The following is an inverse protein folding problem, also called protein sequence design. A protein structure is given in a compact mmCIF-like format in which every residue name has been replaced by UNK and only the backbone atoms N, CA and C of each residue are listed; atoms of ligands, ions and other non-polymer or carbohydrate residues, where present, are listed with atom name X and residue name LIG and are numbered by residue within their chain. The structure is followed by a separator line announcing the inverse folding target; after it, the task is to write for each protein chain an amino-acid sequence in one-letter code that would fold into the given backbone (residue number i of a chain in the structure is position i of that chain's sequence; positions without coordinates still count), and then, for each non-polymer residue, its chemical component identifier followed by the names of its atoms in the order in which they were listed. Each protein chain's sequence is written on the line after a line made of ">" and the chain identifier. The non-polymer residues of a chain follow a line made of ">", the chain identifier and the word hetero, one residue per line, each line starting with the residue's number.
data_IF_566831291749
#
_entry.id   IF_566831291749
#
_cell.length_a   1.000
_cell.length_b   1.000
_cell.length_c   1.000
_cell.angle_alpha   90.00
_cell.angle_beta   90.00
_cell.angle_gamma   90.00
#
_symmetry.space_group_name_H-M   'P 1'
#
loop_
_entity.id
_entity.type
_entity.pdbx_description
1 polymer ?
#
# COMPACT_ATOMS: atom_id res chain seq x y z
N UNK A 1 46.53 -37.15 24.94
CA UNK A 1 47.77 -36.18 24.84
C UNK A 1 46.74 -34.30 25.61
N UNK A 2 46.82 -34.62 27.07
CA UNK A 2 46.56 -33.10 27.62
C UNK A 2 47.36 -32.34 27.25
N UNK A 3 47.37 -31.73 25.96
CA UNK A 3 48.21 -30.33 25.78
C UNK A 3 47.92 -29.04 27.30
N UNK A 4 48.66 -28.89 28.24
CA UNK A 4 48.43 -28.38 29.46
C UNK A 4 48.98 -26.76 28.48
N UNK A 5 48.05 -26.11 28.40
CA UNK A 5 47.54 -24.44 28.16
C UNK A 5 49.10 -23.65 28.91
N UNK A 6 49.70 -23.10 28.18
CA UNK A 6 50.58 -22.52 28.81
C UNK A 6 50.42 -21.31 29.67
N UNK A 7 51.08 -21.13 30.83
CA UNK A 7 50.20 -20.38 32.13
C UNK A 7 50.06 -18.77 31.62
N UNK A 8 51.39 -18.24 30.59
CA UNK A 8 51.63 -17.21 30.31
C UNK A 8 50.17 -16.76 28.71
N UNK A 9 49.30 -17.96 28.61
CA UNK A 9 48.33 -17.84 27.68
C UNK A 9 47.13 -17.24 28.34
N UNK A 10 47.13 -18.07 29.58
CA UNK A 10 45.46 -17.92 30.02
C UNK A 10 45.56 -16.73 31.19
N UNK A 11 46.24 -16.21 31.21
CA UNK A 11 46.43 -14.53 32.00
C UNK A 11 45.74 -13.54 31.05
N UNK A 12 45.63 -13.36 30.62
CA UNK A 12 45.06 -12.50 29.35
C UNK A 12 44.67 -12.17 28.21
N UNK A 13 43.46 -13.62 28.69
CA UNK A 13 42.39 -13.90 27.58
C UNK A 13 40.92 -13.40 27.91
N UNK A 14 40.64 -12.22 26.83
CA UNK A 14 39.40 -11.70 26.83
C UNK A 14 38.25 -12.57 27.78
N UNK A 15 37.12 -12.26 28.30
CA UNK A 15 36.44 -13.17 29.14
C UNK A 15 35.19 -13.81 28.08
N UNK A 16 35.32 -13.25 26.84
CA UNK A 16 34.26 -13.71 25.76
C UNK A 16 34.79 -14.88 24.59
N UNK A 17 36.24 -15.25 25.05
CA UNK A 17 37.20 -16.28 24.58
C UNK A 17 36.69 -17.21 25.52
N UNK A 18 36.08 -18.64 24.60
CA UNK A 18 35.94 -20.02 25.72
C UNK A 18 36.55 -20.95 25.48
N UNK A 19 36.91 -21.52 26.66
CA UNK A 19 37.72 -22.76 26.52
C UNK A 19 37.07 -23.88 25.33
N UNK A 20 38.13 -24.87 24.76
CA UNK A 20 37.89 -25.83 24.12
C UNK A 20 36.52 -26.90 24.45
N UNK A 21 35.62 -26.88 23.75
CA UNK A 21 34.55 -27.88 24.43
C UNK A 21 33.25 -27.05 25.14
N UNK A 22 33.46 -25.72 25.74
CA UNK A 22 32.42 -24.91 25.90
C UNK A 22 31.72 -24.56 24.91
N UNK A 23 30.95 -23.89 25.14
CA UNK A 23 30.02 -23.00 24.45
C UNK A 23 30.31 -21.91 24.23
N UNK A 24 30.56 -21.21 23.04
CA UNK A 24 31.03 -19.78 22.39
C UNK A 24 29.93 -19.02 22.44
N UNK A 25 30.15 -18.07 23.80
CA UNK A 25 29.13 -17.03 24.01
C UNK A 25 29.25 -15.77 23.51
N UNK A 26 30.36 -15.81 22.44
CA UNK A 26 30.40 -14.38 21.29
C UNK A 26 29.68 -14.71 20.29
N UNK A 27 29.83 -16.00 19.89
CA UNK A 27 29.73 -16.77 18.88
C UNK A 27 27.80 -16.31 18.54
N UNK A 28 27.28 -16.83 19.60
CA UNK A 28 25.88 -16.69 19.98
C UNK A 28 25.33 -15.67 20.12
N UNK A 29 25.98 -14.62 20.26
CA UNK A 29 25.76 -13.31 20.91
C UNK A 29 25.63 -12.56 19.51
N UNK A 30 26.76 -13.11 18.73
CA UNK A 30 26.58 -12.28 17.20
C UNK A 30 25.62 -13.02 16.33
N UNK A 31 25.37 -14.42 16.78
CA UNK A 31 23.88 -15.10 15.45
C UNK A 31 22.99 -14.28 16.16
N UNK A 32 22.74 -13.63 17.14
CA UNK A 32 21.47 -13.62 17.62
C UNK A 32 21.04 -11.78 17.29
N UNK A 33 22.59 -11.22 17.21
CA UNK A 33 22.90 -9.87 17.31
C UNK A 33 22.15 -9.99 15.52
N UNK A 34 22.95 -10.54 15.04
CA UNK A 34 22.56 -10.85 12.91
C UNK A 34 21.24 -11.35 12.75
N UNK A 35 20.92 -12.03 13.22
CA UNK A 35 19.58 -12.01 12.98
C UNK A 35 18.41 -10.89 13.24
N UNK A 36 18.78 -10.15 14.30
CA UNK A 36 18.05 -8.63 14.92
C UNK A 36 18.35 -8.22 13.70
N UNK A 37 19.10 -7.77 13.48
CA UNK A 37 20.09 -6.53 12.55
C UNK A 37 19.05 -6.84 11.31
N UNK A 38 19.49 -8.16 10.88
CA UNK A 38 18.84 -8.59 9.12
C UNK A 38 16.96 -8.32 9.12
N UNK A 39 16.05 -8.53 10.47
CA UNK A 39 15.25 -8.69 10.97
C UNK A 39 15.20 -7.07 10.89
N UNK A 40 15.73 -6.30 11.54
CA UNK A 40 15.11 -4.73 11.23
C UNK A 40 15.39 -4.19 9.94
N UNK A 41 16.99 -4.40 9.63
CA UNK A 41 17.01 -3.67 7.75
C UNK A 41 16.03 -4.58 6.86
N UNK A 42 15.65 -5.55 6.43
CA UNK A 42 14.54 -6.40 6.12
C UNK A 42 13.16 -5.43 6.22
N UNK A 43 12.83 -5.75 7.54
CA UNK A 43 11.43 -4.69 7.79
C UNK A 43 11.44 -3.16 7.42
N UNK A 44 12.81 -2.22 7.35
CA UNK A 44 12.75 -1.38 6.96
C UNK A 44 12.14 -0.93 5.38
N UNK A 45 13.25 -2.34 4.96
CA UNK A 45 13.15 -2.04 3.59
C UNK A 45 11.75 -2.70 2.67
N UNK A 46 11.12 -3.61 3.37
CA UNK A 46 9.92 -3.67 2.93
C UNK A 46 8.74 -2.30 3.61
N UNK A 47 8.93 -1.56 4.49
CA UNK A 47 8.39 -0.11 5.32
C UNK A 47 8.96 1.08 4.34
N UNK A 48 10.38 1.22 3.47
CA UNK A 48 10.01 1.91 2.40
C UNK A 48 9.73 2.00 1.06
N UNK A 49 9.62 0.34 0.54
CA UNK A 49 8.87 -0.04 -0.26
C UNK A 49 7.46 0.07 -0.67
N UNK A 50 6.68 0.47 0.30
CA UNK A 50 5.45 0.82 1.01
C UNK A 50 5.18 2.13 0.34
N UNK A 51 5.96 3.48 0.82
CA UNK A 51 5.98 4.53 1.09
C UNK A 51 5.25 4.77 -0.12
N UNK A 52 5.50 4.62 -1.44
CA UNK A 52 4.77 5.40 -2.69
C UNK A 52 3.44 5.20 -2.94
N UNK A 53 2.96 3.94 -2.16
CA UNK A 53 1.74 2.94 -2.01
C UNK A 53 1.01 4.23 -1.38
N UNK A 54 1.27 4.61 0.18
CA UNK A 54 0.69 5.16 1.26
C UNK A 54 0.64 6.90 0.76
N UNK A 55 1.61 7.07 -0.35
CA UNK A 55 1.55 8.39 -0.60
C UNK A 55 0.64 8.73 -1.67
N UNK A 56 0.07 7.53 -2.39
CA UNK A 56 -1.09 7.54 -3.42
C UNK A 56 -2.04 7.32 -2.95
N UNK A 57 -2.79 7.35 -1.40
CA UNK A 57 -3.74 7.28 -1.05
C UNK A 57 -4.41 8.78 -1.05
N UNK A 58 -3.74 9.49 -1.07
CA UNK A 58 -4.81 10.91 -1.76
C UNK A 58 -5.05 11.39 -2.58
N UNK A 59 -4.64 10.14 -3.71
CA UNK A 59 -5.21 10.78 -5.22
C UNK A 59 -6.30 9.90 -5.63
N UNK A 60 -6.52 9.99 -7.16
CA UNK A 60 -7.23 8.81 -7.75
C UNK A 60 -6.82 7.72 -7.75
N UNK A 61 -8.25 6.83 -7.68
CA UNK A 61 -8.05 4.90 -7.42
C UNK A 61 -6.93 4.60 -8.19
N UNK A 62 -7.28 5.00 -9.76
CA UNK A 62 -6.22 4.71 -11.25
C UNK A 62 -5.21 5.25 -10.70
N UNK A 63 -4.81 6.17 -10.33
CA UNK A 63 -3.13 6.19 -9.81
C UNK A 63 -2.94 5.44 -8.38
N UNK A 64 -3.51 5.05 -7.53
CA UNK A 64 -3.01 4.54 -6.65
C UNK A 64 -2.65 3.10 -7.24
N UNK A 65 -3.57 2.49 -8.20
CA UNK A 65 -3.36 0.99 -8.82
C UNK A 65 -2.30 0.99 -9.40
N UNK A 66 -1.91 1.99 -10.24
CA UNK A 66 -0.63 2.30 -10.81
C UNK A 66 0.90 2.54 -10.16
N UNK A 67 0.51 3.12 -8.88
CA UNK A 67 1.60 3.28 -8.27
C UNK A 67 2.01 2.19 -7.07
N UNK A 68 0.88 1.10 -7.06
CA UNK A 68 1.01 -0.01 -6.15
C UNK A 68 1.60 -1.07 -6.69
N UNK A 69 1.06 -0.89 -8.45
CA UNK A 69 1.45 -2.07 -9.33
C UNK A 69 2.98 -1.83 -9.60
N UNK A 70 3.57 -0.49 -9.38
CA UNK A 70 4.83 -0.32 -10.02
C UNK A 70 5.88 -0.25 -8.27
N UNK A 71 5.34 -0.12 -7.58
CA UNK A 71 5.98 -0.70 -6.31
C UNK A 71 6.28 -2.00 -6.26
N UNK A 72 5.53 -3.20 -6.73
CA UNK A 72 4.72 -4.39 -6.14
C UNK A 72 5.95 -4.56 -8.06
N UNK A 73 6.36 -4.66 -8.56
CA UNK A 73 7.28 -4.65 -9.23
C UNK A 73 8.40 -4.44 -9.23
N UNK A 74 8.79 -2.94 -8.57
CA UNK A 74 10.51 -3.08 -8.19
C UNK A 74 10.75 -3.90 -6.91
N UNK A 75 10.15 -4.17 -6.10
CA UNK A 75 10.20 -5.47 -4.75
C UNK A 75 10.56 -6.05 -5.69
N UNK A 76 10.02 -6.97 -6.46
CA UNK A 76 9.82 -8.36 -7.32
C UNK A 76 11.14 -8.25 -8.08
N UNK A 77 11.49 -7.46 -8.79
CA UNK A 77 12.58 -7.50 -9.66
C UNK A 77 13.99 -6.75 -9.21
N UNK A 78 13.83 -6.06 -7.89
CA UNK A 78 14.68 -5.36 -7.18
C UNK A 78 15.31 -3.93 -7.91
N UNK A 79 14.48 -3.55 -8.72
CA UNK A 79 15.27 -2.42 -9.73
C UNK A 79 14.60 -0.91 -9.02
N UNK A 80 15.46 -0.34 -8.70
CA UNK A 80 15.12 1.00 -7.33
C UNK A 80 14.16 1.96 -8.34
N UNK A 81 14.31 1.70 -10.07
CA UNK A 81 13.99 2.64 -10.85
C UNK A 81 12.07 3.06 -10.78
N UNK A 82 11.63 1.47 -10.91
CA UNK A 82 10.35 1.67 -10.65
C UNK A 82 9.83 1.96 -9.17
N UNK A 83 10.76 2.53 -7.95
CA UNK A 83 9.89 2.77 -6.69
C UNK A 83 10.11 4.01 -7.21
N UNK A 84 11.43 4.58 -7.63
CA UNK A 84 11.48 6.19 -8.08
C UNK A 84 10.63 6.20 -8.88
N UNK A 85 10.12 5.93 -9.84
CA UNK A 85 9.10 6.59 -10.60
C UNK A 85 7.85 6.31 -9.87
N UNK A 86 7.16 4.88 -9.05
CA UNK A 86 5.97 5.27 -8.57
C UNK A 86 6.09 6.20 -7.19
N UNK A 87 7.49 6.90 -6.82
CA UNK A 87 7.50 7.82 -5.73
C UNK A 87 6.83 9.19 -6.49
N UNK A 88 7.50 9.64 -7.93
CA UNK A 88 7.33 10.61 -8.51
C UNK A 88 5.66 11.00 -8.53
N UNK A 89 5.93 9.59 -9.72
CA UNK A 89 4.16 9.81 -9.80
C UNK A 89 3.07 9.62 -8.45
N UNK A 90 3.29 9.26 -7.30
CA UNK A 90 2.94 9.21 -6.25
C UNK A 90 2.17 10.81 -5.81
N UNK A 91 3.90 11.71 -5.94
CA UNK A 91 4.47 13.38 -5.38
C UNK A 91 3.06 14.29 -6.50
N UNK A 92 3.22 13.79 -7.56
CA UNK A 92 2.69 14.54 -9.09
C UNK A 92 1.29 14.23 -8.50
N UNK A 93 -0.14 15.32 -8.33
CA UNK A 93 -1.43 15.02 -8.33
C UNK A 93 -2.20 14.79 -9.74
N UNK A 94 -2.24 13.71 -10.18
CA UNK A 94 -3.00 13.90 -11.72
C UNK A 94 -4.27 14.40 -11.72
N UNK A 95 -5.58 15.48 -12.33
CA UNK A 95 -6.42 15.40 -11.20
C UNK A 95 -7.47 14.52 -12.87
N UNK A 96 -8.64 14.26 -12.01
CA UNK A 96 -9.64 13.27 -12.35
C UNK A 96 -10.03 14.04 -14.07
N UNK A 97 -9.77 13.52 -14.74
CA UNK A 97 -10.09 14.00 -16.24
C UNK A 97 -11.79 13.19 -16.91
N UNK A 98 -12.05 12.30 -15.89
CA UNK A 98 -12.90 10.63 -16.54
C UNK A 98 -14.15 11.83 -16.24
N UNK A 99 -14.58 12.52 -14.99
CA UNK A 99 -15.55 12.65 -14.69
C UNK A 99 -16.37 14.07 -15.46
N UNK A 100 -15.46 14.88 -15.56
CA UNK A 100 -16.10 15.85 -16.88
C UNK A 100 -16.34 15.24 -18.31
N UNK A 101 -15.47 14.31 -18.67
CA UNK A 101 -15.46 13.56 -20.38
C UNK A 101 -16.85 12.99 -20.25
N UNK A 102 -17.42 12.22 -18.86
CA UNK A 102 -18.70 11.32 -18.56
C UNK A 102 -19.53 12.78 -18.69
N UNK A 103 -19.58 13.53 -18.19
CA UNK A 103 -20.87 14.33 -17.79
C UNK A 103 -20.80 15.28 -19.62
N UNK A 104 -19.88 15.36 -19.71
CA UNK A 104 -20.24 16.19 -21.51
C UNK A 104 -20.89 15.20 -22.35
N UNK A 105 -20.32 13.68 -22.27
CA UNK A 105 -21.17 12.87 -23.02
C UNK A 105 -22.28 12.79 -22.62
N UNK A 106 -22.90 13.03 -21.01
CA UNK A 106 -24.25 12.67 -20.85
C UNK A 106 -25.07 13.42 -21.38
N UNK A 107 -24.44 14.80 -21.44
CA UNK A 107 -25.27 16.37 -22.08
C UNK A 107 -25.46 16.34 -23.06
N UNK A 108 -24.65 15.29 -24.19
CA UNK A 108 -24.57 15.25 -25.89
C UNK A 108 -25.65 14.60 -26.31
N UNK A 109 -25.53 13.23 -25.25
CA UNK A 109 -26.53 11.75 -25.73
C UNK A 109 -28.15 12.48 -24.84
N UNK A 110 -28.28 13.13 -23.85
CA UNK A 110 -29.61 14.05 -24.04
C UNK A 110 -29.77 15.11 -25.56
N UNK A 111 -28.93 15.20 -25.86
CA UNK A 111 -29.06 16.29 -26.65
C UNK A 111 -29.60 16.02 -28.15
N UNK A 112 -28.64 14.90 -28.41
CA UNK A 112 -29.18 13.83 -29.33
C UNK A 112 -30.32 13.27 -29.53
N UNK A 113 -31.34 13.29 -28.35
CA UNK A 113 -32.68 12.87 -28.47
C UNK A 113 -32.53 11.28 -28.00
N UNK A 114 -31.03 10.50 -27.60
CA UNK A 114 -30.89 9.45 -27.07
C UNK A 114 -30.96 9.22 -25.65
N UNK A 115 -32.20 8.93 -25.38
CA UNK A 115 -33.19 8.30 -24.12
C UNK A 115 -32.63 7.26 -23.99
N UNK A 116 -31.73 6.77 -22.79
CA UNK A 116 -30.94 6.17 -22.19
C UNK A 116 -31.09 4.86 -21.75
N UNK A 117 -32.51 4.76 -22.01
CA UNK A 117 -33.22 3.70 -22.06
C UNK A 117 -33.57 2.61 -23.87
N UNK A 118 -32.97 3.57 -24.58
CA UNK A 118 -33.23 2.31 -25.89
C UNK A 118 -32.14 2.22 -26.50
N UNK A 119 -31.11 2.02 -26.08
CA UNK A 119 -29.95 1.37 -26.22
C UNK A 119 -29.32 0.90 -24.86
N UNK A 120 -29.45 -0.15 -24.53
CA UNK A 120 -28.84 -0.85 -23.46
C UNK A 120 -27.23 -1.22 -23.48
N UNK A 121 -26.36 0.07 -23.60
CA UNK A 121 -25.48 -0.09 -22.91
C UNK A 121 -24.45 -0.04 -21.73
N UNK A 122 -24.27 -1.24 -21.58
CA UNK A 122 -24.55 -1.07 -20.15
C UNK A 122 -22.75 -0.53 -19.23
N UNK A 123 -22.40 0.68 -20.17
CA UNK A 123 -21.45 1.52 -20.17
C UNK A 123 -21.65 2.73 -19.27
N UNK A 124 -23.25 3.57 -19.36
CA UNK A 124 -24.17 4.13 -19.26
C UNK A 124 -24.87 4.45 -18.48
N UNK A 125 -24.80 2.89 -17.42
CA UNK A 125 -25.65 3.00 -16.12
C UNK A 125 -25.27 3.76 -15.07
N UNK A 126 -25.66 4.89 -14.26
CA UNK A 126 -25.43 5.91 -13.35
C UNK A 126 -24.99 4.49 -12.10
N UNK A 127 -23.76 4.15 -11.63
CA UNK A 127 -23.74 3.97 -10.35
C UNK A 127 -24.30 4.56 -9.57
N UNK A 128 -24.94 4.12 -8.58
CA UNK A 128 -26.26 5.00 -7.86
C UNK A 128 -25.54 5.40 -6.61
N UNK A 129 -25.62 6.69 -6.69
CA UNK A 129 -24.69 7.70 -5.63
C UNK A 129 -25.63 7.48 -4.18
N UNK A 130 -25.38 7.44 -3.32
CA UNK A 130 -26.43 6.72 -2.21
C UNK A 130 -27.44 8.11 -1.58
N UNK A 131 -28.66 7.92 -2.19
CA UNK A 131 -29.72 8.97 -1.54
C UNK A 131 -29.53 8.88 -0.03
N UNK A 132 -29.29 10.13 0.54
CA UNK A 132 -29.84 10.37 1.65
C UNK A 132 -30.81 9.72 2.19
N UNK A 133 -31.06 9.63 3.71
CA UNK A 133 -32.54 8.58 3.88
C UNK A 133 -33.21 10.03 4.73
N UNK A 134 -34.47 10.04 4.40
CA UNK A 134 -35.03 10.95 5.44
C UNK A 134 -36.13 11.77 4.60
N UNK A 135 -37.38 11.09 4.78
CA UNK A 135 -38.64 11.37 5.14
C UNK A 135 -39.87 10.94 4.57
N UNK A 136 -40.27 10.19 4.79
CA UNK A 136 -41.81 9.43 4.57
C UNK A 136 -42.28 9.85 5.74
N UNK A 137 -43.95 10.30 5.17
CA UNK A 137 -44.90 9.96 6.19
C UNK A 137 -45.62 10.80 6.77
N UNK A 138 -46.87 11.09 6.24
CA UNK A 138 -47.90 11.15 6.72
C UNK A 138 -48.75 12.80 6.22
N UNK A 139 -50.09 13.05 5.63
CA UNK A 139 -50.97 12.12 5.54
C UNK A 139 -52.25 12.71 5.36
N UNK A 140 -52.84 12.89 4.04
CA UNK A 140 -54.27 13.21 3.76
C UNK A 140 -55.42 13.19 4.68
N UNK A 141 -56.48 13.72 5.13
CA UNK A 141 -58.07 12.99 4.14
C UNK A 141 -58.61 13.96 3.84
N UNK A 142 -59.16 12.96 3.05
CA UNK A 142 -60.11 13.89 1.73
C UNK A 142 -61.31 13.82 2.75
N UNK A 143 -62.64 15.11 2.30
CA UNK A 143 -64.10 15.03 2.88
C UNK A 143 -64.86 16.34 2.27
N UNK A 144 -65.69 16.55 1.20
CA UNK A 144 -66.74 17.54 0.75
C UNK A 144 -67.38 18.00 1.66
N UNK A 145 -68.05 19.33 0.97
CA UNK A 145 -69.40 19.49 1.18
C UNK A 145 -70.16 20.62 2.09
N UNK A 146 -70.36 21.90 0.76
CA UNK A 146 -71.17 22.38 1.36
C UNK A 146 -71.21 23.48 2.59
#
# INVERSE_FOLDING_TARGET
>A
MTQDLHPAAIEHLPGFITAPGQTDYLFVGVVIFLLLFVLIIGNLYFQLHAVPERMAHRTSKVQMEIVAVLALISLFTHNHLFWIAGLLLAFVHIPDFSTPLYSIAQSLGKLSGRTLEENGDPALLPEESPKPAGESSTSAPQGEGI
#
